data_IF_743513335462
#
_entry.id   IF_743513335462
#
_cell.length_a   1.000
_cell.length_b   1.000
_cell.length_c   1.000
_cell.angle_alpha   90.00
_cell.angle_beta   90.00
_cell.angle_gamma   90.00
#
_symmetry.space_group_name_H-M   'P 1'
#
loop_
_entity.id
_entity.type
_entity.pdbx_description
1 polymer ?
#
# COMPACT_ATOMS: atom_id res chain seq x y z
N UNK A 1 34.12 -10.39 -39.83
CA UNK A 1 33.74 -11.34 -40.35
C UNK A 1 31.88 -11.82 -40.24
N UNK A 2 30.87 -11.71 -41.57
CA UNK A 2 29.66 -11.94 -41.23
C UNK A 2 29.63 -13.60 -40.09
N UNK A 3 28.71 -13.79 -39.61
CA UNK A 3 28.65 -14.15 -38.93
C UNK A 3 28.21 -16.27 -39.76
N UNK A 4 28.70 -17.21 -38.67
CA UNK A 4 28.47 -18.08 -40.03
C UNK A 4 27.71 -19.31 -40.07
N UNK A 5 27.19 -20.46 -40.65
CA UNK A 5 25.81 -20.58 -41.10
C UNK A 5 24.97 -21.07 -40.06
N UNK A 6 25.62 -21.65 -38.81
CA UNK A 6 25.61 -22.04 -37.42
C UNK A 6 24.86 -21.00 -36.94
N UNK A 7 25.91 -19.98 -36.47
CA UNK A 7 25.52 -18.88 -35.85
C UNK A 7 24.58 -18.03 -35.93
N UNK A 8 24.03 -17.99 -37.33
CA UNK A 8 22.86 -17.32 -38.37
C UNK A 8 21.42 -18.16 -37.38
N UNK A 9 21.81 -19.51 -37.83
CA UNK A 9 20.56 -20.23 -37.88
C UNK A 9 20.25 -20.49 -36.03
N UNK A 10 21.27 -19.98 -35.39
CA UNK A 10 21.25 -19.79 -33.87
C UNK A 10 20.57 -18.43 -33.40
N UNK A 11 21.04 -17.39 -34.19
CA UNK A 11 20.60 -16.09 -34.00
C UNK A 11 18.92 -16.02 -34.26
N UNK A 12 18.84 -16.67 -35.65
CA UNK A 12 17.05 -17.21 -35.64
C UNK A 12 16.10 -17.76 -35.33
N UNK A 13 17.16 -18.61 -33.97
CA UNK A 13 16.28 -19.54 -33.10
C UNK A 13 15.84 -18.32 -32.08
N UNK A 14 16.83 -17.72 -31.37
CA UNK A 14 16.88 -17.03 -30.67
C UNK A 14 15.75 -15.66 -30.86
N UNK A 15 15.81 -15.54 -32.06
CA UNK A 15 15.21 -14.32 -32.23
C UNK A 15 13.56 -14.77 -32.12
N UNK A 16 13.39 -15.65 -32.92
CA UNK A 16 12.13 -16.58 -33.01
C UNK A 16 11.25 -16.51 -31.73
N UNK A 17 11.97 -17.28 -30.44
CA UNK A 17 12.01 -17.96 -29.13
C UNK A 17 11.24 -16.39 -28.51
N UNK A 18 12.36 -15.38 -28.82
CA UNK A 18 12.41 -13.93 -27.88
C UNK A 18 10.79 -12.91 -28.71
N UNK A 19 10.39 -13.44 -29.72
CA UNK A 19 9.43 -12.83 -30.44
C UNK A 19 7.71 -13.49 -30.16
N UNK A 20 8.09 -15.13 -29.60
CA UNK A 20 6.95 -15.98 -29.17
C UNK A 20 6.81 -15.14 -27.42
N UNK A 21 7.75 -15.13 -26.80
CA UNK A 21 7.79 -14.59 -25.27
C UNK A 21 6.91 -13.23 -25.41
N UNK A 22 7.59 -12.23 -26.13
CA UNK A 22 7.04 -10.89 -26.40
C UNK A 22 6.06 -10.97 -26.34
N UNK A 23 5.35 -11.84 -27.84
CA UNK A 23 3.77 -11.68 -28.34
C UNK A 23 2.99 -12.70 -26.36
N UNK A 24 3.41 -13.41 -26.34
CA UNK A 24 2.79 -13.82 -24.94
C UNK A 24 2.73 -13.06 -23.75
N UNK A 25 3.66 -11.85 -23.40
CA UNK A 25 3.21 -11.11 -22.59
C UNK A 25 2.49 -10.16 -23.29
N UNK A 26 2.73 -9.73 -24.35
CA UNK A 26 1.56 -8.60 -24.64
C UNK A 26 0.22 -8.98 -25.01
N UNK A 27 -0.04 -10.22 -25.09
CA UNK A 27 -1.04 -11.28 -24.99
C UNK A 27 -1.97 -11.57 -23.76
N UNK A 28 -1.11 -11.12 -22.62
CA UNK A 28 -1.46 -10.77 -21.20
C UNK A 28 -1.93 -9.54 -21.43
N UNK A 29 -3.69 -9.89 -21.27
CA UNK A 29 -4.17 -8.75 -21.19
C UNK A 29 -3.93 -8.12 -19.87
N UNK A 30 -4.13 -7.31 -18.71
CA UNK A 30 -4.59 -6.82 -17.83
C UNK A 30 -5.50 -7.25 -17.48
N UNK A 31 -5.58 -8.33 -16.29
CA UNK A 31 -7.07 -8.37 -16.11
C UNK A 31 -8.05 -7.65 -15.64
N UNK A 32 -9.08 -7.78 -16.05
CA UNK A 32 -9.99 -6.39 -14.98
C UNK A 32 -10.25 -6.64 -14.03
N UNK A 33 -9.86 -7.67 -13.30
CA UNK A 33 -10.24 -8.06 -11.96
C UNK A 33 -9.61 -7.19 -11.27
N UNK A 34 -7.85 -7.38 -11.52
CA UNK A 34 -6.35 -6.38 -11.07
C UNK A 34 -7.06 -4.68 -11.45
N UNK A 35 -8.12 -4.67 -12.22
CA UNK A 35 -8.39 -3.00 -12.10
C UNK A 35 -9.46 -2.71 -11.18
N UNK A 36 -10.19 -3.68 -10.23
CA UNK A 36 -11.45 -3.74 -9.70
C UNK A 36 -11.07 -3.91 -8.10
N UNK A 37 -9.98 -4.58 -7.74
CA UNK A 37 -9.78 -4.93 -6.67
C UNK A 37 -8.33 -4.28 -6.22
N UNK A 38 -8.77 -2.96 -5.96
CA UNK A 38 -7.32 -2.94 -4.96
C UNK A 38 -7.98 -2.44 -3.59
N UNK A 39 -8.05 -3.42 -2.50
CA UNK A 39 -8.60 -3.83 -1.18
C UNK A 39 -8.63 -2.75 -0.08
N UNK A 40 -7.49 -1.72 -0.61
CA UNK A 40 -7.68 -0.57 0.01
C UNK A 40 -8.64 0.23 0.40
N UNK A 41 -9.39 0.51 -0.65
CA UNK A 41 -10.64 1.13 -0.79
C UNK A 41 -11.37 0.13 0.16
N UNK A 42 -11.74 -1.14 0.43
CA UNK A 42 -12.92 -1.33 0.60
C UNK A 42 -12.76 -1.45 2.62
N UNK A 43 -11.55 -1.27 3.09
CA UNK A 43 -11.27 -0.77 4.26
C UNK A 43 -12.21 0.61 4.58
N UNK A 44 -12.64 1.42 3.40
CA UNK A 44 -13.46 2.71 4.09
C UNK A 44 -15.02 2.04 3.51
N UNK A 45 -14.90 1.40 3.12
CA UNK A 45 -16.83 1.01 2.70
C UNK A 45 -17.38 0.45 3.53
N UNK A 46 -16.62 0.13 5.31
CA UNK A 46 -17.59 -0.28 6.47
C UNK A 46 -17.01 1.18 7.01
N UNK A 47 -17.07 0.45 8.62
CA UNK A 47 -17.45 1.87 9.57
C UNK A 47 -15.14 1.18 10.19
N UNK A 48 -14.80 2.91 9.59
CA UNK A 48 -13.16 2.74 9.86
C UNK A 48 -12.98 3.30 11.12
N UNK A 49 -11.57 3.93 11.53
CA UNK A 49 -11.13 4.92 12.73
C UNK A 49 -10.45 4.96 12.45
N UNK A 50 -9.40 6.21 12.00
CA UNK A 50 -8.27 6.43 11.97
C UNK A 50 -7.55 6.47 13.32
N UNK A 51 -6.12 6.30 13.33
CA UNK A 51 -5.34 5.81 14.62
C UNK A 51 -4.18 6.70 14.59
N UNK A 52 -4.30 7.85 15.00
CA UNK A 52 -3.09 8.73 14.94
C UNK A 52 -2.02 8.44 16.15
N UNK A 53 -0.54 8.16 16.21
CA UNK A 53 0.11 8.17 16.80
C UNK A 53 0.73 9.31 17.79
N UNK A 54 0.66 8.32 19.16
CA UNK A 54 1.05 9.61 20.51
C UNK A 54 2.94 9.11 20.52
N UNK A 55 3.33 8.05 20.44
CA UNK A 55 4.51 8.29 20.93
C UNK A 55 5.41 8.72 19.74
N UNK A 56 7.00 8.22 20.05
CA UNK A 56 7.97 8.60 19.43
C UNK A 56 8.34 8.07 18.37
N UNK A 57 8.57 8.54 16.71
CA UNK A 57 8.63 7.24 15.34
C UNK A 57 10.14 7.54 15.56
N UNK A 58 10.44 6.73 15.05
CA UNK A 58 11.44 5.52 14.60
C UNK A 58 12.77 6.69 13.45
N UNK A 59 11.31 6.90 12.97
CA UNK A 59 12.03 7.38 11.83
C UNK A 59 11.34 9.03 11.40
N UNK A 60 11.54 9.75 11.17
CA UNK A 60 11.47 11.38 10.98
C UNK A 60 10.67 10.91 9.49
N UNK A 61 10.88 10.71 8.77
CA UNK A 61 9.98 10.47 7.25
C UNK A 61 8.86 9.97 7.83
N UNK A 62 8.84 8.69 8.38
CA UNK A 62 7.31 7.99 8.75
C UNK A 62 6.55 9.09 9.47
N UNK A 63 6.98 9.41 10.63
CA UNK A 63 6.35 10.80 11.36
C UNK A 63 5.77 11.91 10.58
N UNK A 64 6.67 12.87 9.47
CA UNK A 64 6.32 13.40 8.39
C UNK A 64 5.14 13.34 7.47
N UNK A 65 5.30 11.81 6.68
CA UNK A 65 4.32 11.01 5.90
C UNK A 65 3.46 10.64 6.84
N UNK A 66 3.16 10.54 7.94
CA UNK A 66 2.04 9.77 8.75
C UNK A 66 0.84 11.31 9.09
N UNK A 67 1.94 12.13 9.39
CA UNK A 67 0.81 13.98 9.29
C UNK A 67 0.25 14.24 8.33
N UNK A 68 1.47 14.58 7.57
CA UNK A 68 0.46 15.12 6.18
C UNK A 68 -0.54 14.05 5.77
N UNK A 69 -0.23 12.77 5.29
CA UNK A 69 -0.80 12.16 4.78
C UNK A 69 -2.61 12.13 5.56
N UNK A 70 -2.58 11.91 6.93
CA UNK A 70 -3.56 12.21 7.82
C UNK A 70 -4.18 13.60 7.75
N UNK A 71 -3.16 14.24 7.43
CA UNK A 71 -4.20 15.90 7.27
C UNK A 71 -5.09 15.91 6.21
N UNK A 72 -4.21 15.77 4.95
CA UNK A 72 -4.60 15.01 3.58
C UNK A 72 -6.09 15.13 3.65
N UNK A 73 -6.00 13.25 3.97
CA UNK A 73 -7.01 12.77 4.21
C UNK A 73 -8.47 13.03 4.72
N UNK A 74 -8.20 13.55 6.13
CA UNK A 74 -9.14 14.47 6.99
C UNK A 74 -9.58 15.96 6.45
N UNK A 75 -8.61 16.39 5.47
CA UNK A 75 -9.48 17.42 4.96
C UNK A 75 -10.25 17.28 3.66
N UNK A 76 -9.86 16.34 2.52
CA UNK A 76 -10.51 15.54 1.43
C UNK A 76 -11.76 14.70 2.01
N UNK A 77 -11.83 14.11 3.14
CA UNK A 77 -12.90 13.19 3.18
C UNK A 77 -13.96 14.24 3.94
N UNK A 78 -13.75 15.43 4.74
CA UNK A 78 -14.83 16.62 5.18
C UNK A 78 -14.86 17.46 3.89
N UNK A 79 -14.30 17.92 2.96
CA UNK A 79 -14.54 18.93 1.59
C UNK A 79 -15.31 18.25 0.72
N UNK A 80 -14.88 16.45 0.59
CA UNK A 80 -15.30 16.11 -1.06
C UNK A 80 -16.48 14.89 -0.45
N UNK A 81 -16.27 14.58 1.00
CA UNK A 81 -17.23 13.08 0.76
C UNK A 81 -18.29 13.58 1.73
N UNK A 82 -18.65 14.50 2.66
CA UNK A 82 -19.17 15.37 3.40
C UNK A 82 -19.59 14.85 4.78
N UNK A 83 -18.37 14.34 5.52
CA UNK A 83 -18.20 13.91 6.61
C UNK A 83 -16.90 13.96 7.27
N UNK A 84 -16.52 14.03 8.90
CA UNK A 84 -15.12 13.88 8.97
C UNK A 84 -15.27 12.61 9.62
N UNK A 85 -14.10 12.56 9.02
CA UNK A 85 -13.21 11.21 9.84
C UNK A 85 -13.04 11.14 11.12
N UNK A 86 -13.95 9.68 11.78
CA UNK A 86 -13.16 9.60 13.12
C UNK A 86 -11.64 9.30 13.79
N UNK A 87 -11.03 10.57 14.16
CA UNK A 87 -9.72 10.28 14.64
C UNK A 87 -9.48 9.88 16.18
N UNK A 88 -8.73 9.06 16.66
CA UNK A 88 -8.41 8.52 17.80
C UNK A 88 -6.72 8.59 18.22
N UNK A 89 -6.39 8.76 19.51
CA UNK A 89 -5.21 8.62 19.55
C UNK A 89 -4.60 6.83 20.15
N UNK A 90 -3.91 6.49 19.80
CA UNK A 90 -3.42 4.79 19.78
C UNK A 90 -3.54 4.61 20.84
N UNK A 91 -3.23 5.05 22.13
CA UNK A 91 -3.39 4.89 23.06
C UNK A 91 -4.50 4.58 23.67
N UNK A 92 -5.45 5.86 23.22
CA UNK A 92 -7.28 5.16 23.67
C UNK A 92 -7.87 4.25 22.76
N UNK A 93 -7.19 3.91 22.00
CA UNK A 93 -7.84 2.56 21.36
C UNK A 93 -8.44 1.91 21.92
N UNK A 94 -9.47 1.23 22.27
CA UNK A 94 -10.44 0.38 22.92
C UNK A 94 -10.73 -1.17 22.58
N UNK A 95 -10.91 -2.04 22.91
CA UNK A 95 -11.07 -3.45 22.67
C UNK A 95 -12.68 -3.45 21.26
N UNK A 96 -13.08 -2.51 21.49
CA UNK A 96 -14.42 -2.10 20.90
C UNK A 96 -14.05 -1.67 20.10
N UNK A 97 -13.37 -0.46 19.95
CA UNK A 97 -12.72 0.19 18.09
C UNK A 97 -12.40 -0.97 17.33
N UNK A 98 -12.06 -1.80 17.85
CA UNK A 98 -10.45 -3.42 17.16
C UNK A 98 -11.95 -4.39 16.56
N UNK A 99 -13.02 -4.39 17.75
CA UNK A 99 -14.09 -5.50 17.49
C UNK A 99 -14.79 -4.72 15.82
N UNK A 100 -15.22 -3.49 16.28
CA UNK A 100 -15.94 -2.53 15.55
C UNK A 100 -15.73 -2.35 14.18
N UNK A 101 -14.34 -1.44 13.96
CA UNK A 101 -14.37 -0.38 13.22
C UNK A 101 -12.91 -1.30 12.24
N UNK A 102 -12.78 -1.19 10.95
CA UNK A 102 -11.26 -1.35 9.99
C UNK A 102 -10.45 -0.07 10.61
N UNK A 103 -9.39 -0.35 10.78
CA UNK A 103 -8.24 0.12 11.43
C UNK A 103 -7.24 0.88 10.51
N UNK A 104 -7.17 2.34 10.49
CA UNK A 104 -6.56 3.31 9.45
C UNK A 104 -5.67 3.76 10.32
N UNK A 105 -4.08 3.41 10.56
CA UNK A 105 -2.67 3.30 11.25
C UNK A 105 -1.90 3.98 10.83
N UNK A 106 -1.52 5.18 11.40
CA UNK A 106 -0.74 6.42 11.11
C UNK A 106 0.61 6.45 12.11
N UNK A 107 1.49 6.58 11.23
CA UNK A 107 2.73 6.57 11.51
C UNK A 107 4.22 5.48 11.57
N UNK A 108 4.68 4.82 12.93
CA UNK A 108 5.94 3.55 12.71
C UNK A 108 5.64 2.81 13.50
N UNK A 109 6.12 1.93 13.97
CA UNK A 109 5.70 1.10 14.96
C UNK A 109 6.23 1.83 16.53
N UNK A 110 6.99 2.70 16.49
CA UNK A 110 7.69 3.50 17.34
C UNK A 110 7.02 3.98 18.15
N UNK A 111 5.70 4.79 17.09
CA UNK A 111 4.98 6.13 17.13
C UNK A 111 3.63 5.69 17.63
N UNK A 112 3.20 4.44 17.22
CA UNK A 112 1.59 4.13 17.25
C UNK A 112 1.70 2.75 18.09
N UNK A 113 1.65 2.18 19.31
CA UNK A 113 1.47 1.30 20.01
C UNK A 113 -0.08 -0.12 19.09
N UNK A 114 -0.83 0.53 18.38
CA UNK A 114 -1.80 -0.22 17.80
C UNK A 114 -0.59 -0.96 16.41
N UNK A 115 -0.01 0.41 15.67
CA UNK A 115 0.36 -0.40 14.72
C UNK A 115 1.73 -1.50 14.78
N UNK A 116 2.40 -1.12 16.10
CA UNK A 116 3.28 -2.05 16.41
C UNK A 116 2.94 -3.30 16.61
N UNK A 117 1.73 -3.83 17.44
CA UNK A 117 0.89 -5.24 17.63
C UNK A 117 0.67 -5.73 16.64
N UNK A 118 0.49 -4.52 15.04
CA UNK A 118 -0.35 -5.46 14.02
C UNK A 118 0.61 -5.58 13.29
N UNK A 119 1.79 -4.84 13.14
CA UNK A 119 2.93 -5.01 12.12
C UNK A 119 3.86 -6.22 12.60
N UNK A 120 3.80 -6.35 13.90
CA UNK A 120 4.78 -7.39 14.50
C UNK A 120 3.60 -9.61 13.93
N UNK A 121 2.70 -8.86 13.42
CA UNK A 121 1.97 -10.09 13.20
C UNK A 121 1.78 -10.28 11.71
N UNK A 122 2.37 -9.20 10.55
CA UNK A 122 1.91 -9.05 8.99
C UNK A 122 3.28 -9.59 8.40
N UNK A 123 3.03 -10.31 7.32
CA UNK A 123 3.70 -11.19 6.71
C UNK A 123 5.12 -9.78 6.02
N UNK A 124 5.04 -8.33 6.78
CA UNK A 124 6.23 -7.63 6.44
C UNK A 124 6.81 -7.59 7.49
N UNK A 125 8.56 -6.77 7.65
CA UNK A 125 9.35 -6.68 8.35
C UNK A 125 9.59 -5.06 8.29
N UNK A 126 9.46 -4.84 10.31
CA UNK A 126 9.80 -3.05 9.99
C UNK A 126 10.18 -2.81 10.77
N UNK A 127 11.53 -2.76 11.03
CA UNK A 127 12.49 -1.88 11.64
C UNK A 127 12.53 -0.68 12.10
N UNK A 128 13.69 0.00 12.72
CA UNK A 128 14.28 1.31 12.87
C UNK A 128 14.99 1.15 11.58
N UNK A 129 15.83 0.40 10.96
CA UNK A 129 16.91 0.86 9.78
C UNK A 129 16.08 0.22 8.37
N UNK A 130 15.34 -0.86 8.47
CA UNK A 130 14.45 -1.37 7.55
C UNK A 130 13.37 -1.76 7.47
N UNK A 131 12.62 -1.44 5.85
CA UNK A 131 11.43 -2.22 5.48
C UNK A 131 11.85 -3.14 4.96
N UNK A 132 11.28 -4.61 5.33
CA UNK A 132 10.92 -5.84 4.25
C UNK A 132 9.92 -6.12 3.78
N UNK A 133 9.56 -6.25 2.35
CA UNK A 133 8.35 -6.92 2.01
C UNK A 133 8.58 -8.22 0.94
N UNK A 134 8.24 -9.20 0.97
CA UNK A 134 8.20 -10.28 0.40
C UNK A 134 9.75 -10.52 0.19
N UNK A 135 10.28 -10.21 -1.28
CA UNK A 135 11.92 -10.83 -0.87
C UNK A 135 12.96 -9.25 -1.01
N UNK A 136 12.18 -7.89 -1.32
CA UNK A 136 12.98 -6.74 -1.13
C UNK A 136 12.63 -5.93 -0.23
N UNK A 137 14.08 -5.44 0.31
CA UNK A 137 14.51 -5.02 1.61
C UNK A 137 15.03 -3.17 1.21
N UNK A 138 14.32 -1.85 2.03
CA UNK A 138 14.24 -0.84 1.51
C UNK A 138 14.74 -0.21 3.12
N UNK A 139 15.31 0.84 2.69
CA UNK A 139 16.16 1.76 4.04
C UNK A 139 14.78 2.64 4.74
N UNK A 140 14.63 2.49 5.96
CA UNK A 140 13.19 2.76 6.42
C UNK A 140 13.74 4.55 6.92
N UNK A 141 14.90 4.87 6.77
CA UNK A 141 15.13 5.75 6.97
C UNK A 141 14.41 7.14 5.67
N UNK A 142 14.18 6.62 4.43
CA UNK A 142 14.04 7.17 3.20
C UNK A 142 12.65 6.42 2.53
N UNK A 143 12.06 6.00 3.60
CA UNK A 143 10.80 4.86 2.44
C UNK A 143 10.10 4.72 3.64
N UNK A 144 8.39 4.21 3.39
CA UNK A 144 7.15 4.09 4.52
C UNK A 144 6.45 3.19 3.46
N UNK A 145 6.47 1.84 4.65
CA UNK A 145 4.78 0.99 4.07
C UNK A 145 3.70 1.68 4.15
N UNK A 146 3.05 1.16 2.89
CA UNK A 146 1.76 1.78 2.47
C UNK A 146 0.80 0.61 2.45
N UNK A 147 0.38 -0.10 3.02
CA UNK A 147 -0.41 -1.33 2.59
C UNK A 147 -1.91 -1.49 3.53
N UNK A 148 -2.47 -2.25 3.50
CA UNK A 148 -3.50 -3.00 3.40
C UNK A 148 -3.89 -4.21 4.06
N UNK A 149 -3.82 -5.50 4.97
CA UNK A 149 -4.12 -6.28 4.82
C UNK A 149 -5.59 -6.48 6.61
N UNK A 150 -5.85 -7.97 6.17
CA UNK A 150 -6.87 -8.26 7.49
C UNK A 150 -6.56 -7.84 8.56
N UNK A 151 -6.89 -7.49 9.43
CA UNK A 151 -6.66 -6.95 11.15
C UNK A 151 -6.29 -8.16 11.93
N UNK A 152 -4.81 -8.56 12.05
CA UNK A 152 -4.62 -9.94 13.24
C UNK A 152 -5.10 -9.81 14.02
N UNK A 153 -5.38 -8.56 15.25
CA UNK A 153 -6.13 -8.47 16.01
C UNK A 153 -8.09 -8.19 16.20
N UNK A 154 -8.13 -8.58 15.02
CA UNK A 154 -9.92 -9.23 14.16
C UNK A 154 -9.78 -9.44 12.94
N UNK A 155 -10.05 -10.78 12.61
CA UNK A 155 -9.67 -10.93 10.99
C UNK A 155 -11.03 -10.86 10.25
N UNK A 156 -12.01 -10.55 10.98
CA UNK A 156 -13.55 -9.59 10.17
C UNK A 156 -13.43 -8.10 9.89
N UNK A 157 -12.12 -7.74 10.42
CA UNK A 157 -12.04 -5.97 9.82
C UNK A 157 -10.86 -5.93 8.88
N UNK A 158 -10.73 -4.66 8.57
CA UNK A 158 -8.79 -4.29 8.30
C UNK A 158 -8.11 -3.81 8.69
N UNK A 159 -6.74 -3.77 8.46
CA UNK A 159 -6.04 -2.89 8.64
C UNK A 159 -4.99 -1.76 7.50
N UNK A 160 -5.08 -0.80 7.61
CA UNK A 160 -4.63 0.25 6.53
C UNK A 160 -3.05 1.08 7.24
N UNK A 161 -2.12 0.64 6.87
CA UNK A 161 -1.11 1.13 7.33
C UNK A 161 -1.28 2.52 6.64
N UNK A 162 -0.44 3.88 6.91
CA UNK A 162 0.25 5.09 6.34
C UNK A 162 -0.35 5.39 4.91
N UNK A 163 -2.14 5.08 4.95
CA UNK A 163 -2.39 5.56 4.00
C UNK A 163 -4.02 5.88 3.84
N UNK A 164 -4.52 6.92 3.06
CA UNK A 164 -6.40 7.03 3.16
C UNK A 164 -6.68 7.23 1.77
N UNK A 165 -6.93 8.07 1.21
CA UNK A 165 -7.38 7.85 -0.11
C UNK A 165 -6.13 8.35 -0.78
N UNK A 166 -5.99 7.81 -2.33
CA UNK A 166 -5.18 7.72 -3.11
C UNK A 166 -4.58 8.76 -4.30
N UNK A 167 -5.83 9.13 -4.59
CA UNK A 167 -5.83 10.04 -5.39
C UNK A 167 -6.68 11.91 -4.38
N UNK A 168 -6.25 12.69 -5.21
CA UNK A 168 -5.94 14.23 -4.48
C UNK A 168 -7.09 14.84 -5.35
N UNK A 169 -6.90 16.18 -4.86
CA UNK A 169 -7.97 17.29 -4.71
C UNK A 169 -8.16 17.60 -6.56
N UNK A 170 -7.01 17.55 -6.75
CA UNK A 170 -7.56 17.39 -8.38
C UNK A 170 -8.10 16.58 -9.13
N UNK A 171 -8.59 15.33 -8.56
CA UNK A 171 -8.98 14.57 -9.08
C UNK A 171 -10.92 14.28 -8.43
N UNK A 172 -10.38 14.90 -7.43
CA UNK A 172 -12.20 15.02 -6.43
C UNK A 172 -12.45 16.57 -7.79
N UNK A 173 -12.03 17.55 -7.82
CA UNK A 173 -12.37 18.39 -9.22
C UNK A 173 -12.79 17.93 -10.72
N UNK A 174 -12.32 17.28 -10.94
CA UNK A 174 -12.31 16.49 -12.02
C UNK A 174 -14.03 15.49 -12.23
N UNK A 175 -13.89 14.12 -13.19
CA UNK A 175 -15.30 13.27 -12.87
C UNK A 175 -15.09 11.89 -11.50
N UNK A 176 -15.58 11.66 -11.66
CA UNK A 176 -15.74 10.69 -10.05
C UNK A 176 -15.15 9.53 -11.02
N UNK A 177 -14.68 9.35 -12.46
CA UNK A 177 -14.05 7.92 -13.11
C UNK A 177 -12.63 8.21 -12.62
N UNK A 178 -12.12 9.35 -11.93
CA UNK A 178 -11.31 9.28 -11.75
C UNK A 178 -10.69 9.70 -10.31
N UNK A 179 -11.51 9.14 -9.09
CA UNK A 179 -11.85 8.58 -8.28
C UNK A 179 -11.29 6.99 -8.09
N UNK A 180 -10.27 6.76 -8.40
CA UNK A 180 -9.49 4.99 -8.59
C UNK A 180 -8.16 5.17 -7.67
N UNK A 181 -7.78 3.66 -7.18
CA UNK A 181 -6.74 3.52 -6.36
C UNK A 181 -5.93 3.61 -7.25
N UNK A 182 -4.22 4.76 -6.61
CA UNK A 182 -3.15 4.40 -7.26
C UNK A 182 -2.17 3.63 -6.96
N UNK A 183 -2.36 2.79 -5.86
CA UNK A 183 -1.66 1.83 -4.96
C UNK A 183 -2.37 0.48 -5.02
N UNK A 184 -1.50 -0.48 -5.43
CA UNK A 184 -1.95 -1.43 -5.08
C UNK A 184 -2.04 -2.44 -3.29
N UNK A 185 -2.09 -3.36 -3.10
CA UNK A 185 -2.27 -3.65 -1.74
C UNK A 185 -1.33 -4.01 -0.63
N UNK A 186 -0.42 -3.66 -1.35
CA UNK A 186 1.14 -3.08 -0.28
C UNK A 186 2.30 -2.47 -1.40
N UNK A 187 2.96 -1.80 -0.99
CA UNK A 187 3.83 -0.50 -1.65
C UNK A 187 4.40 0.23 -0.81
N UNK A 188 5.60 0.87 -0.78
CA UNK A 188 6.53 1.26 -0.71
C UNK A 188 6.93 2.55 -1.19
N UNK A 189 6.35 3.56 -0.20
CA UNK A 189 6.74 4.82 -0.74
C UNK A 189 7.77 5.85 -0.19
N UNK A 190 8.72 6.85 -0.88
CA UNK A 190 9.86 7.59 -0.45
C UNK A 190 8.82 9.36 -0.20
N UNK A 191 9.66 9.50 0.81
CA UNK A 191 8.92 11.09 1.38
C UNK A 191 8.52 12.01 0.27
N UNK A 192 9.08 11.67 -0.70
CA UNK A 192 8.15 12.51 -2.30
C UNK A 192 7.06 12.08 -2.01
N UNK A 193 6.90 10.90 -2.44
CA UNK A 193 5.48 10.21 -2.87
C UNK A 193 5.97 9.32 -4.28
N UNK A 194 7.44 9.16 -4.04
CA UNK A 194 7.58 8.65 -5.63
C UNK A 194 7.66 7.38 -4.89
N UNK A 195 6.57 5.47 -5.75
CA UNK A 195 6.60 4.50 -5.58
C UNK A 195 7.90 3.75 -5.70
N UNK A 196 8.48 3.11 -4.52
CA UNK A 196 9.39 2.16 -4.72
C UNK A 196 9.13 0.76 -5.31
N UNK A 197 8.10 0.25 -4.59
CA UNK A 197 7.22 -1.02 -4.59
C UNK A 197 6.06 -0.58 -4.75
N UNK A 198 5.01 -1.70 -5.48
CA UNK A 198 3.56 -1.78 -5.17
C UNK A 198 3.20 -2.86 -5.91
N UNK A 199 2.29 -3.81 -5.58
CA UNK A 199 1.78 -5.19 -5.59
C UNK A 199 0.73 -5.45 -4.85
N UNK A 200 -0.02 -6.56 -5.05
CA UNK A 200 -1.25 -7.18 -5.01
C UNK A 200 -0.76 -8.30 -3.97
N UNK A 201 -1.94 -8.56 -3.23
CA UNK A 201 -1.48 -9.98 -2.30
C UNK A 201 -2.17 -10.91 -3.33
N UNK A 202 -2.27 -12.33 -3.33
CA UNK A 202 -2.82 -13.30 -3.90
C UNK A 202 -4.58 -13.44 -3.15
N UNK A 203 -5.73 -14.02 -3.59
CA UNK A 203 -7.02 -14.24 -2.53
C UNK A 203 -6.42 -14.96 -1.51
N UNK A 204 -5.26 -15.55 -0.89
CA UNK A 204 -4.92 -15.68 0.10
C UNK A 204 -3.54 -14.94 1.15
N UNK A 205 -4.05 -13.70 0.98
CA UNK A 205 -3.22 -12.88 1.54
C UNK A 205 -1.49 -12.72 1.44
N UNK A 206 -1.43 -13.44 0.73
CA UNK A 206 0.26 -13.76 0.28
C UNK A 206 0.97 -12.87 -0.74
N UNK A 207 2.28 -13.05 -0.61
CA UNK A 207 2.83 -12.02 -1.97
C UNK A 207 3.01 -13.26 -3.20
N UNK A 208 2.67 -12.68 -3.97
CA UNK A 208 3.30 -12.90 -5.57
C UNK A 208 4.10 -12.98 -6.07
#
# INVERSE_FOLDING_TARGET
MPPGGDERRELERKLTELAVRVKALAARKADPALVADVDVYDAFMDAFLCVRPTGTAWNPVAQEWAAKTLDVFTWNFAKWLRGDVRVKDDRSVSAGDIADDNLILFGDPGSNSVMARVIAKLPIRWTKSEIEIGTRTFSAADHVPVLIYPNPLNPKRDVVINSGHTFGDEDFRGTNAWLYPRLGDYSVVKANGDVALSGFFDEQWRFT
#
